data_IF_616600421360
#
_entry.id   IF_616600421360
#
_cell.length_a   1.000
_cell.length_b   1.000
_cell.length_c   1.000
_cell.angle_alpha   90.00
_cell.angle_beta   90.00
_cell.angle_gamma   90.00
#
_symmetry.space_group_name_H-M   'P 1'
#
loop_
_entity.id
_entity.type
_entity.pdbx_description
1 polymer ?
#
# COMPACT_ATOMS: atom_id res chain seq x y z
N UNK A 1 -11.57 -0.84 40.93
CA UNK A 1 -11.07 -1.46 39.86
C UNK A 1 -11.15 0.00 39.23
N UNK A 2 -9.78 0.46 38.58
CA UNK A 2 -9.31 1.73 37.62
C UNK A 2 -10.22 1.49 35.99
N UNK A 3 -10.58 2.06 35.24
CA UNK A 3 -11.33 2.25 34.34
C UNK A 3 -10.75 1.75 33.25
N UNK A 4 -9.13 1.88 33.18
CA UNK A 4 -7.45 1.00 32.76
C UNK A 4 -7.58 0.00 32.59
N UNK A 5 -7.89 -0.68 33.92
CA UNK A 5 -8.15 -2.27 34.24
C UNK A 5 -8.83 -3.49 33.27
N UNK A 6 -10.33 -2.52 33.58
CA UNK A 6 -11.38 -2.81 32.45
C UNK A 6 -10.53 -2.66 30.80
N UNK A 7 -10.24 -2.40 30.35
CA UNK A 7 -9.71 -1.99 29.02
C UNK A 7 -8.78 -3.30 28.94
N UNK A 8 -8.33 -3.47 29.86
CA UNK A 8 -7.39 -4.86 29.72
C UNK A 8 -7.82 -6.30 29.23
N UNK A 9 -8.59 -6.45 29.80
CA UNK A 9 -9.15 -7.72 30.23
C UNK A 9 -9.87 -8.09 28.75
N UNK A 10 -10.40 -7.24 27.84
CA UNK A 10 -11.66 -7.11 26.54
C UNK A 10 -10.80 -8.08 25.86
N UNK A 11 -11.27 -9.27 24.82
CA UNK A 11 -10.84 -9.50 23.64
C UNK A 11 -10.76 -8.61 22.81
N UNK A 12 -11.36 -7.49 22.85
CA UNK A 12 -11.47 -6.51 21.57
C UNK A 12 -9.73 -5.61 21.67
N UNK A 13 -9.72 -5.48 23.09
CA UNK A 13 -8.26 -4.27 23.52
C UNK A 13 -7.25 -5.30 23.17
N UNK A 14 -7.42 -6.75 23.27
CA UNK A 14 -5.84 -7.83 22.88
C UNK A 14 -6.04 -7.98 21.74
N UNK A 15 -7.05 -7.58 20.87
CA UNK A 15 -7.32 -8.40 19.50
C UNK A 15 -6.89 -6.84 18.58
N UNK A 16 -7.18 -5.92 19.32
CA UNK A 16 -6.73 -4.38 18.50
C UNK A 16 -4.94 -4.81 18.39
N UNK A 17 -4.52 -5.13 19.21
CA UNK A 17 -3.15 -5.16 20.09
C UNK A 17 -2.21 -6.07 19.05
N UNK A 18 -2.96 -7.02 19.38
CA UNK A 18 -2.72 -8.02 17.91
C UNK A 18 -2.49 -7.81 16.89
N UNK A 19 -3.24 -7.02 16.45
CA UNK A 19 -3.32 -6.68 14.89
C UNK A 19 -2.07 -5.65 14.90
N UNK A 20 -1.78 -4.81 15.66
CA UNK A 20 -1.04 -3.84 15.65
C UNK A 20 0.70 -4.21 15.34
N UNK A 21 0.78 -5.34 15.97
CA UNK A 21 1.77 -6.01 16.24
C UNK A 21 2.10 -6.74 14.60
N UNK A 22 0.73 -7.66 14.31
CA UNK A 22 0.77 -8.36 12.97
C UNK A 22 1.25 -6.93 11.79
N UNK A 23 0.96 -6.12 11.80
CA UNK A 23 0.92 -5.28 10.57
C UNK A 23 2.29 -4.99 10.49
N UNK A 24 2.86 -4.80 11.68
CA UNK A 24 4.46 -4.35 11.35
C UNK A 24 5.25 -5.78 11.40
N UNK A 25 4.99 -6.98 11.71
CA UNK A 25 5.82 -8.28 11.61
C UNK A 25 5.55 -8.71 9.86
N UNK A 26 4.68 -7.64 9.13
CA UNK A 26 4.64 -8.29 7.86
C UNK A 26 6.00 -7.71 7.03
N UNK A 27 6.58 -6.88 7.13
CA UNK A 27 7.94 -6.23 6.68
C UNK A 27 8.96 -7.14 7.00
N UNK A 28 8.50 -8.55 8.05
CA UNK A 28 10.01 -9.39 8.37
C UNK A 28 9.26 -10.53 7.89
N UNK A 29 10.04 -10.87 6.59
CA UNK A 29 9.93 -12.33 5.56
C UNK A 29 11.05 -13.30 6.00
N UNK A 30 11.25 -13.86 6.68
CA UNK A 30 12.34 -14.62 6.96
C UNK A 30 12.57 -15.52 5.72
N UNK A 31 14.47 -15.46 5.60
CA UNK A 31 15.03 -16.11 4.40
C UNK A 31 15.31 -14.34 2.99
N UNK A 32 14.39 -13.50 3.42
CA UNK A 32 14.45 -12.75 2.31
C UNK A 32 14.74 -11.33 3.05
N UNK A 33 14.74 -10.45 4.24
CA UNK A 33 14.67 -9.29 4.74
C UNK A 33 15.79 -9.67 5.62
N UNK A 34 16.79 -10.71 5.73
CA UNK A 34 17.62 -11.47 7.00
C UNK A 34 18.92 -11.44 6.34
N UNK A 35 18.67 -11.57 4.89
CA UNK A 35 19.99 -11.37 3.98
C UNK A 35 20.99 -9.77 3.84
N UNK A 36 19.99 -8.58 4.52
CA UNK A 36 20.50 -7.19 4.22
C UNK A 36 20.38 -6.74 3.25
N UNK A 37 19.75 -6.98 2.47
CA UNK A 37 19.00 -6.73 1.33
C UNK A 37 19.05 -4.81 1.36
N UNK A 38 19.41 -4.19 0.76
CA UNK A 38 19.02 -2.72 0.43
C UNK A 38 18.20 -2.59 -0.88
N UNK A 39 16.85 -1.97 -0.55
CA UNK A 39 15.33 -1.72 -1.66
C UNK A 39 15.99 -0.72 -2.41
N UNK A 40 16.18 -0.97 -3.58
CA UNK A 40 16.89 0.10 -4.75
C UNK A 40 15.47 0.92 -4.83
N UNK A 41 16.19 2.32 -4.87
CA UNK A 41 15.70 3.63 -5.74
C UNK A 41 14.74 3.27 -7.04
N UNK A 42 13.22 3.03 -6.69
CA UNK A 42 12.86 3.80 -8.21
C UNK A 42 12.53 5.47 -8.12
N UNK A 43 12.67 5.37 -9.41
CA UNK A 43 12.15 6.61 -10.36
C UNK A 43 11.10 6.82 -10.99
N UNK A 44 10.69 5.71 -11.61
CA UNK A 44 9.78 5.82 -12.57
C UNK A 44 9.02 4.82 -12.76
N UNK A 45 7.68 4.59 -12.65
CA UNK A 45 6.94 3.09 -12.17
C UNK A 45 6.45 3.17 -13.56
N UNK A 46 5.47 2.17 -14.76
CA UNK A 46 4.85 1.86 -15.57
C UNK A 46 3.73 0.98 -15.23
N UNK A 47 2.65 1.77 -15.45
CA UNK A 47 1.08 0.42 -14.89
C UNK A 47 0.66 0.27 -15.97
N UNK A 48 0.56 -0.89 -16.49
CA UNK A 48 0.01 -1.90 -18.20
C UNK A 48 -1.77 -2.04 -17.70
N UNK A 49 -2.50 -0.82 -17.78
CA UNK A 49 -3.64 -1.22 -17.83
C UNK A 49 -4.58 -0.03 -17.24
N UNK A 50 -4.54 1.12 -17.76
CA UNK A 50 -6.01 2.00 -16.93
C UNK A 50 -7.40 1.43 -17.12
N UNK A 51 -7.46 0.38 -16.38
CA UNK A 51 -8.95 0.22 -15.28
C UNK A 51 -9.33 0.66 -14.45
N UNK A 52 -10.23 0.33 -13.67
CA UNK A 52 -10.74 0.96 -12.34
C UNK A 52 -8.92 0.55 -10.88
N UNK A 53 -8.70 -0.53 -11.05
CA UNK A 53 -7.48 -1.43 -10.13
C UNK A 53 -6.07 -0.13 -10.54
N UNK A 54 -6.20 -0.30 -11.72
CA UNK A 54 -4.69 0.35 -12.43
C UNK A 54 -4.51 1.87 -12.40
N UNK A 55 -5.55 2.51 -12.66
CA UNK A 55 -6.08 4.14 -12.29
C UNK A 55 -5.63 4.65 -10.87
N UNK A 56 -6.09 3.72 -9.68
CA UNK A 56 -6.00 4.00 -8.45
C UNK A 56 -4.30 3.17 -8.04
N UNK A 57 -3.75 2.89 -8.77
CA UNK A 57 -2.63 1.79 -8.46
C UNK A 57 -1.27 3.33 -8.92
N UNK A 58 -1.90 3.82 -10.38
CA UNK A 58 -1.53 5.16 -10.74
C UNK A 58 -1.34 6.43 -9.62
N UNK A 59 -2.62 6.56 -9.22
CA UNK A 59 -3.21 8.02 -8.40
C UNK A 59 -1.87 7.90 -7.14
N UNK A 60 -2.22 6.60 -6.74
CA UNK A 60 -1.16 6.32 -5.75
C UNK A 60 0.40 6.48 -5.40
N UNK A 61 0.49 6.21 -6.68
CA UNK A 61 2.07 5.85 -7.01
C UNK A 61 2.65 7.90 -7.53
N UNK A 62 1.70 8.86 -7.73
CA UNK A 62 1.61 10.11 -8.18
C UNK A 62 1.41 10.66 -7.16
N UNK A 63 0.88 10.62 -6.19
CA UNK A 63 0.87 10.77 -4.58
C UNK A 63 1.88 10.72 -3.62
N UNK A 64 2.72 9.81 -4.10
CA UNK A 64 3.81 9.67 -3.47
C UNK A 64 5.12 10.58 -4.37
N UNK A 65 4.58 10.80 -4.84
CA UNK A 65 5.62 11.76 -6.19
C UNK A 65 6.93 10.30 -6.67
N UNK A 66 6.31 9.58 -7.07
CA UNK A 66 6.95 8.66 -8.11
C UNK A 66 6.42 8.93 -9.84
N UNK A 67 7.52 9.14 -10.68
CA UNK A 67 6.75 9.46 -11.92
C UNK A 67 6.00 8.11 -12.66
N UNK A 68 5.23 8.11 -13.06
CA UNK A 68 4.14 6.87 -13.78
C UNK A 68 3.87 7.28 -14.40
N UNK A 69 4.37 6.21 -15.50
CA UNK A 69 3.53 5.78 -16.90
C UNK A 69 2.74 4.74 -17.42
N UNK A 70 1.56 5.45 -17.60
CA UNK A 70 0.16 4.67 -17.66
C UNK A 70 0.14 3.96 -19.22
N UNK A 71 0.33 2.89 -19.44
CA UNK A 71 0.06 2.06 -21.03
C UNK A 71 -1.15 1.63 -21.30
N UNK A 72 -1.73 2.06 -22.43
CA UNK A 72 -3.07 1.02 -22.62
C UNK A 72 -2.82 1.26 -24.12
N UNK A 73 -3.49 0.30 -24.44
CA UNK A 73 -4.11 -0.19 -26.28
C UNK A 73 -4.95 0.81 -26.61
N UNK A 74 -6.28 0.99 -26.06
CA UNK A 74 -7.36 1.56 -25.89
C UNK A 74 -6.96 3.01 -25.43
N UNK A 75 -7.62 4.12 -26.06
CA UNK A 75 -7.74 5.54 -25.85
C UNK A 75 -8.59 6.37 -24.85
N UNK A 76 -10.35 5.43 -24.97
CA UNK A 76 -11.25 6.16 -24.18
C UNK A 76 -10.72 5.82 -22.52
N UNK A 77 -10.44 4.37 -22.62
CA UNK A 77 -9.88 4.35 -21.17
C UNK A 77 -8.48 4.57 -20.59
N UNK A 78 -7.63 5.35 -21.89
CA UNK A 78 -6.80 5.94 -21.55
C UNK A 78 -6.71 7.46 -20.56
N UNK A 79 -7.93 8.34 -21.41
CA UNK A 79 -8.63 9.07 -21.21
C UNK A 79 -9.50 9.35 -19.77
N UNK A 80 -10.30 8.23 -19.63
CA UNK A 80 -11.19 7.74 -17.93
C UNK A 80 -10.39 7.75 -16.82
N UNK A 81 -8.99 6.70 -17.63
CA UNK A 81 -7.34 6.91 -16.38
C UNK A 81 -7.23 8.35 -15.79
N UNK A 82 -6.39 9.04 -16.80
CA UNK A 82 -6.58 10.42 -16.58
C UNK A 82 -7.04 11.37 -15.98
N UNK A 83 -8.52 11.30 -16.09
CA UNK A 83 -9.34 12.25 -15.24
C UNK A 83 -9.00 11.66 -13.59
N UNK A 84 -8.77 10.10 -13.68
CA UNK A 84 -8.67 10.21 -12.08
C UNK A 84 -7.31 10.49 -11.46
N UNK A 85 -6.39 11.42 -11.93
CA UNK A 85 -5.09 11.60 -11.78
C UNK A 85 -4.91 12.83 -11.57
N UNK A 86 -6.16 13.89 -11.95
CA UNK A 86 -6.45 14.97 -11.55
C UNK A 86 -7.35 14.92 -10.33
#
# INVERSE_FOLDING_TARGET
>A
MSIAESWNVRRTSKGLVHAFFAQRLTSKVPGVTDVGLKPRQIKKVAVIGGGLMGSRIATALHLSNISVVLNKINLDYLQKGMKTLQ
#
